data_IF_173801083007
#
_entry.id   IF_173801083007
#
_cell.length_a   1.000
_cell.length_b   1.000
_cell.length_c   1.000
_cell.angle_alpha   90.00
_cell.angle_beta   90.00
_cell.angle_gamma   90.00
#
_symmetry.space_group_name_H-M   'P 1'
#
loop_
_entity.id
_entity.type
_entity.pdbx_description
1 polymer ?
#
# COMPACT_ATOMS: atom_id res chain seq x y z
N UNK A 1 3.02 24.52 18.00
CA UNK A 1 3.02 24.09 16.61
C UNK A 1 4.12 22.46 16.84
N UNK A 2 4.33 21.78 17.36
CA UNK A 2 5.04 20.89 17.98
C UNK A 2 5.27 20.01 16.27
N UNK A 3 6.86 20.70 16.26
CA UNK A 3 7.51 20.21 14.90
C UNK A 3 7.77 18.73 15.36
N UNK A 4 6.59 17.75 14.87
CA UNK A 4 7.16 16.15 14.78
C UNK A 4 7.99 15.75 14.04
N UNK A 5 9.41 16.04 14.36
CA UNK A 5 10.24 15.45 13.63
C UNK A 5 10.19 13.89 13.33
N UNK A 6 9.90 13.93 11.85
CA UNK A 6 9.18 11.86 11.90
C UNK A 6 10.31 11.22 11.35
N UNK A 7 11.30 10.84 11.86
CA UNK A 7 12.61 10.50 11.57
C UNK A 7 12.19 8.44 10.89
N UNK A 8 12.97 7.75 9.65
CA UNK A 8 12.96 6.14 9.50
C UNK A 8 12.63 5.56 10.55
N UNK A 9 11.52 4.82 10.66
CA UNK A 9 11.69 4.00 11.75
C UNK A 9 12.88 2.33 11.55
N UNK A 10 13.08 2.62 12.06
CA UNK A 10 14.71 1.28 11.01
C UNK A 10 14.35 -0.24 11.15
N UNK A 11 13.69 -1.15 10.81
CA UNK A 11 12.89 -2.34 11.84
C UNK A 11 13.69 -3.45 10.80
N UNK A 12 15.08 -3.71 10.75
CA UNK A 12 15.90 -4.63 10.37
C UNK A 12 16.12 -3.77 9.56
N UNK A 13 17.21 -5.07 8.43
CA UNK A 13 17.53 -4.53 7.30
C UNK A 13 16.78 -4.35 6.09
N UNK A 14 16.73 -3.61 5.57
CA UNK A 14 15.94 -2.99 4.66
C UNK A 14 14.40 -2.76 4.25
N UNK A 15 13.58 -2.15 5.47
CA UNK A 15 12.79 -1.16 4.65
C UNK A 15 12.40 -0.22 5.83
N UNK A 16 11.72 1.07 5.89
CA UNK A 16 11.70 2.50 6.41
C UNK A 16 10.44 3.07 6.09
N UNK A 17 9.74 3.52 7.10
CA UNK A 17 8.45 4.14 6.62
C UNK A 17 9.11 5.39 6.85
N UNK A 18 8.43 6.45 6.25
CA UNK A 18 8.72 7.53 5.70
C UNK A 18 7.17 8.38 5.99
N UNK A 19 6.54 8.63 7.43
CA UNK A 19 5.33 9.51 7.08
C UNK A 19 5.47 10.86 6.47
N UNK A 20 4.96 11.14 5.05
CA UNK A 20 4.67 12.29 4.84
C UNK A 20 3.87 13.45 5.09
N UNK A 21 3.87 14.45 5.20
CA UNK A 21 2.71 15.54 5.46
C UNK A 21 2.35 16.63 4.39
N UNK A 22 1.50 16.70 3.99
CA UNK A 22 0.93 17.81 3.02
C UNK A 22 1.57 19.01 2.84
N UNK A 23 2.24 19.40 2.02
CA UNK A 23 3.11 20.54 1.69
C UNK A 23 4.85 20.24 2.53
N UNK A 24 5.17 18.99 2.80
CA UNK A 24 6.58 18.96 3.00
C UNK A 24 7.11 18.60 1.65
N UNK A 25 8.46 19.45 1.47
CA UNK A 25 9.40 19.86 0.42
C UNK A 25 9.21 18.01 -0.72
N UNK A 26 9.15 18.69 -1.80
CA UNK A 26 9.15 17.22 -2.62
C UNK A 26 10.19 16.63 -2.92
N UNK A 27 11.32 17.55 -2.93
CA UNK A 27 12.88 16.95 -2.88
C UNK A 27 13.22 15.88 -1.67
N UNK A 28 12.22 15.63 -0.67
CA UNK A 28 12.36 14.77 0.43
C UNK A 28 11.80 13.55 0.24
N UNK A 29 10.52 13.95 -0.50
CA UNK A 29 9.56 12.81 -0.89
C UNK A 29 10.24 11.84 -1.75
N UNK A 30 11.11 12.69 -3.39
CA UNK A 30 11.65 12.11 -4.31
C UNK A 30 12.90 11.06 -3.51
N UNK A 31 13.49 11.88 -2.74
CA UNK A 31 14.41 11.29 -2.06
C UNK A 31 14.32 9.83 -1.45
N UNK A 32 13.05 9.51 -0.54
CA UNK A 32 12.29 8.78 0.07
C UNK A 32 12.24 7.62 -1.13
N UNK A 33 11.26 7.72 -2.01
CA UNK A 33 11.16 6.74 -3.35
C UNK A 33 11.95 6.41 -3.95
N UNK A 34 13.45 6.69 -4.14
CA UNK A 34 14.48 6.83 -4.33
C UNK A 34 14.97 5.21 -3.82
N UNK A 35 14.84 5.61 -2.54
CA UNK A 35 15.35 4.05 -1.62
C UNK A 35 14.53 3.05 -1.73
N UNK A 36 15.05 2.02 -2.52
CA UNK A 36 14.66 0.70 -2.52
C UNK A 36 13.75 0.17 -1.48
N UNK A 37 13.70 0.87 -0.45
CA UNK A 37 12.88 -0.10 1.00
C UNK A 37 11.93 1.26 1.78
N UNK A 38 11.97 2.12 1.28
CA UNK A 38 11.42 3.10 1.83
C UNK A 38 9.84 3.13 1.02
N UNK A 39 9.17 3.09 2.59
CA UNK A 39 7.79 3.02 1.71
C UNK A 39 7.06 4.67 2.39
N UNK A 40 6.04 5.31 1.76
CA UNK A 40 5.95 7.20 1.67
C UNK A 40 4.53 6.32 2.45
N UNK A 41 4.02 7.19 3.30
CA UNK A 41 3.06 7.16 4.17
C UNK A 41 2.36 8.44 4.56
N UNK A 42 0.85 8.97 4.12
CA UNK A 42 0.62 10.28 3.65
C UNK A 42 -0.02 10.58 5.62
N UNK A 43 0.20 11.25 6.10
CA UNK A 43 -0.49 11.13 7.57
C UNK A 43 -1.85 12.07 7.43
N UNK A 44 -1.43 12.64 6.35
CA UNK A 44 -3.21 12.95 5.82
C UNK A 44 -3.24 13.34 4.54
N UNK A 45 -4.35 12.45 3.59
CA UNK A 45 -4.90 11.99 2.29
C UNK A 45 -6.03 12.36 1.92
N UNK A 46 -6.57 13.43 1.08
CA UNK A 46 -7.74 12.32 0.21
C UNK A 46 -7.35 11.52 -0.70
N UNK A 47 -8.28 10.96 -1.00
CA UNK A 47 -9.01 9.51 -1.30
C UNK A 47 -7.82 9.76 -2.88
N UNK A 48 -7.92 10.51 -3.21
CA UNK A 48 -7.29 10.80 -4.39
C UNK A 48 -5.55 10.43 -4.71
N UNK A 49 -4.99 11.66 -3.44
CA UNK A 49 -4.15 11.71 -2.73
C UNK A 49 -3.11 10.34 -2.23
N UNK A 50 -4.05 9.56 -1.34
CA UNK A 50 -3.36 8.44 -1.19
C UNK A 50 -2.96 7.66 -1.91
N UNK A 51 -3.78 7.38 -3.06
CA UNK A 51 -3.29 6.60 -4.43
C UNK A 51 -2.42 7.25 -5.10
N UNK A 52 -2.24 8.37 -5.14
CA UNK A 52 -0.59 9.10 -5.79
C UNK A 52 0.33 8.48 -5.22
N UNK A 53 -0.15 8.40 -3.75
CA UNK A 53 1.48 8.61 -3.15
C UNK A 53 1.39 6.77 -3.33
N UNK A 54 0.75 5.93 -3.29
CA UNK A 54 0.19 4.59 -3.42
C UNK A 54 1.52 4.52 -4.78
N UNK A 55 0.99 5.05 -5.64
CA UNK A 55 1.64 4.48 -7.01
C UNK A 55 3.05 5.52 -6.69
N UNK A 56 3.19 6.16 -6.23
CA UNK A 56 4.22 6.78 -6.08
C UNK A 56 5.45 5.76 -5.71
N UNK A 57 5.13 5.03 -4.69
CA UNK A 57 5.33 3.97 -3.87
C UNK A 57 5.52 2.88 -4.71
N UNK A 58 4.79 2.30 -5.60
CA UNK A 58 4.65 1.29 -6.12
C UNK A 58 5.95 1.60 -7.37
N UNK A 59 5.62 2.37 -8.07
CA UNK A 59 5.84 2.88 -9.42
C UNK A 59 7.68 3.54 -9.47
N UNK A 60 7.95 3.95 -8.15
CA UNK A 60 9.24 4.51 -8.01
C UNK A 60 9.17 6.21 -8.65
N UNK A 61 8.01 6.95 -9.24
CA UNK A 61 7.91 8.12 -9.54
C UNK A 61 6.81 8.73 -8.95
N UNK A 62 7.54 9.75 -8.56
CA UNK A 62 6.83 10.98 -7.90
C UNK A 62 5.87 11.79 -8.76
N UNK A 63 4.54 11.21 -7.89
CA UNK A 63 3.09 12.50 -8.46
C UNK A 63 2.78 12.88 -7.41
N UNK A 64 2.38 14.49 -7.64
CA UNK A 64 2.17 15.39 -6.34
C UNK A 64 0.72 14.76 -5.82
N UNK A 65 0.71 14.80 -5.17
CA UNK A 65 -0.61 14.41 -4.46
C UNK A 65 -1.67 15.33 -4.41
N UNK A 66 -1.84 16.36 -4.13
CA UNK A 66 -2.26 17.68 -4.17
C UNK A 66 -3.12 17.78 -5.62
N UNK A 67 -2.26 17.33 -6.87
CA UNK A 67 -2.56 17.96 -7.98
C UNK A 67 -3.34 16.65 -8.47
N UNK A 68 -2.92 14.94 -7.79
CA UNK A 68 -3.48 14.14 -8.48
C UNK A 68 -4.94 14.03 -8.66
N UNK A 69 -5.26 13.48 -9.88
CA UNK A 69 -6.53 13.28 -10.28
C UNK A 69 -6.97 11.24 -10.36
N UNK A 70 -8.16 11.27 -10.76
CA UNK A 70 -8.48 9.64 -10.45
C UNK A 70 -8.37 9.87 -12.12
N UNK A 71 -8.24 10.16 -12.89
CA UNK A 71 -7.95 9.92 -14.79
C UNK A 71 -6.40 9.24 -14.54
N UNK A 72 -5.38 10.21 -13.69
CA UNK A 72 -4.10 10.06 -13.19
C UNK A 72 -3.99 8.14 -12.99
N UNK A 73 -4.68 7.56 -12.08
CA UNK A 73 -4.62 6.20 -11.69
C UNK A 73 -5.31 5.54 -12.50
N UNK A 74 -6.27 5.81 -13.52
CA UNK A 74 -6.72 5.22 -14.26
C UNK A 74 -5.86 4.97 -14.97
N UNK A 75 -5.32 6.11 -15.99
CA UNK A 75 -3.83 5.95 -16.46
C UNK A 75 -3.16 5.08 -16.34
N UNK A 76 -2.68 4.91 -14.86
CA UNK A 76 -1.51 4.12 -14.59
C UNK A 76 -2.28 2.76 -14.65
N UNK A 77 -3.20 2.15 -14.30
CA UNK A 77 -4.20 1.03 -14.36
C UNK A 77 -3.76 0.40 -16.02
N UNK A 78 -4.25 1.22 -16.23
CA UNK A 78 -4.79 1.24 -18.17
C UNK A 78 -3.26 0.90 -19.02
N UNK A 79 -1.88 1.94 -18.30
CA UNK A 79 -0.41 1.11 -18.98
C UNK A 79 0.01 0.11 -18.30
N UNK A 80 -0.38 -0.39 -17.31
CA UNK A 80 -0.43 -1.58 -16.13
C UNK A 80 1.30 -0.95 -15.20
N UNK A 81 1.10 -1.38 -13.84
CA UNK A 81 2.01 -1.30 -13.12
C UNK A 81 3.01 -2.46 -13.76
N UNK A 82 4.63 -1.92 -13.25
CA UNK A 82 5.48 -2.96 -13.68
C UNK A 82 6.02 -3.89 -12.49
N UNK A 83 6.60 -4.86 -13.13
CA UNK A 83 6.84 -5.85 -11.90
C UNK A 83 7.84 -5.44 -10.86
N UNK A 84 8.62 -4.33 -11.11
CA UNK A 84 8.81 -4.17 -9.41
C UNK A 84 7.80 -3.56 -8.55
N UNK A 85 6.28 -3.17 -8.82
CA UNK A 85 5.19 -2.68 -8.29
C UNK A 85 5.24 -4.05 -7.09
N UNK A 86 4.57 -5.26 -7.74
CA UNK A 86 4.41 -6.55 -7.12
C UNK A 86 5.99 -6.71 -6.14
N UNK A 87 6.87 -6.31 -6.41
CA UNK A 87 8.16 -6.70 -5.34
C UNK A 87 8.38 -6.30 -4.58
N UNK A 88 7.87 -4.35 -4.61
CA UNK A 88 7.70 -3.83 -3.45
C UNK A 88 6.90 -3.85 -2.04
N UNK A 89 5.30 -4.11 -2.99
CA UNK A 89 4.48 -4.68 -2.46
C UNK A 89 4.42 -5.86 -1.41
N UNK A 90 5.26 -7.13 -2.08
CA UNK A 90 5.38 -8.18 -1.61
C UNK A 90 6.21 -8.05 0.04
N UNK A 91 7.66 -7.12 -0.59
CA UNK A 91 8.57 -6.86 0.10
C UNK A 91 7.82 -5.79 1.84
N UNK A 92 6.70 -4.72 1.24
CA UNK A 92 6.18 -4.00 2.35
C UNK A 92 5.19 -5.08 3.29
N UNK A 93 4.59 -5.94 2.35
CA UNK A 93 3.85 -7.13 3.64
C UNK A 93 4.48 -7.93 3.93
N UNK A 94 5.90 -7.51 3.77
CA UNK A 94 6.44 -9.15 4.41
C UNK A 94 5.96 -10.31 4.11
N UNK A 95 5.29 -10.65 2.94
CA UNK A 95 4.49 -11.83 2.57
C UNK A 95 5.12 -12.83 1.89
N UNK A 96 5.43 -13.97 1.62
CA UNK A 96 5.53 -15.11 0.83
C UNK A 96 5.42 -14.43 -0.65
N UNK A 97 5.80 -15.14 -1.57
CA UNK A 97 5.57 -15.01 -2.88
C UNK A 97 3.93 -15.18 -3.61
N UNK A 98 3.94 -16.74 -2.98
CA UNK A 98 3.24 -17.59 -3.36
C UNK A 98 1.49 -17.12 -2.75
N UNK A 99 1.30 -16.47 -1.73
CA UNK A 99 0.37 -15.78 -0.67
C UNK A 99 -0.59 -14.81 -1.57
N UNK A 100 0.85 -13.79 -1.79
CA UNK A 100 0.08 -12.50 -2.82
C UNK A 100 -0.20 -12.93 -4.08
N UNK A 101 0.68 -13.83 -4.78
CA UNK A 101 0.21 -14.31 -5.96
C UNK A 101 -1.38 -14.87 -6.00
N UNK A 102 -1.75 -15.50 -5.16
CA UNK A 102 -2.99 -16.34 -5.37
C UNK A 102 -4.12 -14.97 -4.51
N UNK A 103 -3.81 -14.29 -3.60
CA UNK A 103 -4.48 -13.04 -3.74
C UNK A 103 -5.05 -12.14 -4.89
N UNK A 104 -4.10 -11.90 -5.58
CA UNK A 104 -3.83 -10.89 -6.95
C UNK A 104 -4.28 -11.52 -8.27
N UNK A 105 -4.44 -13.36 -7.85
CA UNK A 105 -5.25 -14.23 -9.04
C UNK A 105 -4.09 -14.44 -10.16
N UNK A 106 -2.75 -14.01 -9.98
CA UNK A 106 -1.43 -14.15 -10.78
C UNK A 106 -0.79 -15.20 -10.70
N UNK A 107 -0.63 -16.43 -11.46
CA UNK A 107 -0.04 -17.53 -11.31
C UNK A 107 2.14 -17.04 -11.13
N UNK A 108 2.46 -18.09 -10.01
CA UNK A 108 4.06 -17.37 -10.34
C UNK A 108 4.50 -17.25 -11.09
N UNK A 109 4.35 -18.40 -12.18
CA UNK A 109 5.28 -18.63 -13.16
C UNK A 109 5.06 -17.60 -14.27
N UNK A 110 3.72 -16.68 -14.13
CA UNK A 110 3.09 -15.75 -14.64
C UNK A 110 4.34 -14.57 -14.72
N UNK A 111 4.00 -14.24 -12.78
CA UNK A 111 4.72 -12.68 -12.25
C UNK A 111 5.96 -13.14 -12.96
N UNK A 112 6.96 -14.12 -12.66
CA UNK A 112 8.40 -14.32 -13.00
C UNK A 112 9.06 -13.72 -14.51
N UNK A 113 8.00 -14.15 -15.38
CA UNK A 113 8.58 -13.73 -16.28
C UNK A 113 7.69 -12.02 -17.14
N UNK A 114 6.59 -11.52 -16.62
CA UNK A 114 6.10 -10.52 -16.26
C UNK A 114 7.19 -9.24 -16.09
N UNK A 115 7.37 -8.14 -17.39
CA UNK A 115 7.56 -6.97 -17.07
C UNK A 115 6.30 -5.77 -16.95
N UNK A 116 5.69 -5.97 -17.32
CA UNK A 116 4.34 -4.52 -17.30
C UNK A 116 3.02 -5.72 -17.33
N UNK A 117 2.37 -5.62 -15.46
CA UNK A 117 1.17 -6.01 -15.63
C UNK A 117 -0.52 -5.91 -16.37
N UNK A 118 -1.00 -6.84 -16.88
CA UNK A 118 -2.07 -6.27 -17.42
C UNK A 118 -2.94 -4.98 -16.81
N UNK A 119 -4.45 -4.61 -17.09
CA UNK A 119 -5.06 -3.29 -16.28
C UNK A 119 -5.16 -4.59 -15.25
N UNK A 120 -6.13 -5.49 -15.53
CA UNK A 120 -6.86 -6.09 -14.39
C UNK A 120 -5.98 -7.09 -13.83
N UNK A 121 -4.36 -7.06 -13.96
CA UNK A 121 -3.36 -7.59 -12.46
C UNK A 121 -3.20 -6.32 -11.88
N UNK A 122 -3.27 -4.89 -12.69
CA UNK A 122 -2.49 -4.02 -11.97
C UNK A 122 -3.34 -3.43 -10.87
N UNK A 123 -4.88 -3.68 -11.32
CA UNK A 123 -5.95 -3.40 -10.55
C UNK A 123 -6.18 -3.93 -8.98
N UNK A 124 -5.89 -5.19 -8.88
CA UNK A 124 -5.71 -5.95 -8.41
C UNK A 124 -4.44 -6.01 -7.11
N UNK A 125 -3.58 -5.61 -7.50
CA UNK A 125 -2.02 -4.99 -6.85
C UNK A 125 -2.17 -3.74 -6.39
N UNK A 126 -2.95 -3.03 -6.96
CA UNK A 126 -3.31 -1.61 -6.96
C UNK A 126 -4.17 -1.75 -5.47
N UNK A 127 -5.17 -2.97 -5.28
CA UNK A 127 -6.47 -3.00 -4.28
C UNK A 127 -5.39 -3.68 -3.05
N UNK A 128 -4.88 -4.46 -3.22
CA UNK A 128 -4.43 -5.32 -1.86
C UNK A 128 -3.17 -3.81 -1.39
N UNK A 129 -2.51 -3.72 -2.14
CA UNK A 129 -1.68 -2.09 -1.60
C UNK A 129 -2.05 -1.18 -1.16
N UNK A 130 -3.53 -0.88 -1.57
CA UNK A 130 -4.23 0.39 -0.96
C UNK A 130 -4.81 0.03 0.24
N UNK A 131 -5.48 -1.16 0.74
CA UNK A 131 -5.47 -1.75 1.79
C UNK A 131 -4.69 -1.92 2.92
N UNK A 132 -3.47 -2.31 2.42
CA UNK A 132 -2.17 -2.09 3.57
C UNK A 132 -1.91 -1.05 3.91
N UNK A 133 -1.75 -0.05 2.68
CA UNK A 133 -1.35 1.46 2.70
C UNK A 133 -2.23 2.04 4.03
N UNK A 134 -3.34 1.85 3.73
CA UNK A 134 -4.76 2.30 5.57
C UNK A 134 -4.40 1.68 6.24
N UNK A 135 -3.76 -0.07 6.18
CA UNK A 135 -3.45 -0.41 7.77
C UNK A 135 -2.62 0.60 8.50
N UNK A 136 -1.49 0.83 7.69
CA UNK A 136 -0.42 1.41 8.47
C UNK A 136 -0.68 2.79 8.98
N UNK A 137 -1.55 3.61 7.99
CA UNK A 137 -2.17 5.15 8.54
C UNK A 137 -2.82 4.40 9.92
N UNK A 138 -4.05 3.97 9.81
CA UNK A 138 -4.35 3.69 11.05
C UNK A 138 -3.72 3.25 12.45
N UNK A 139 -2.81 2.24 12.10
CA UNK A 139 -1.95 1.06 13.45
C UNK A 139 -0.87 1.91 13.54
N UNK A 140 -0.40 3.02 12.90
CA UNK A 140 0.95 3.97 13.09
C UNK A 140 1.83 2.95 12.68
N UNK A 141 2.12 1.63 12.44
CA UNK A 141 3.63 0.96 12.08
C UNK A 141 3.25 0.01 11.28
N UNK A 142 4.48 -0.37 10.44
CA UNK A 142 4.91 -1.10 9.88
C UNK A 142 4.66 -2.46 10.25
N UNK A 143 4.88 -3.32 11.38
CA UNK A 143 5.15 -3.88 11.87
C UNK A 143 3.51 -4.57 12.54
N UNK A 144 3.18 -3.76 13.14
CA UNK A 144 1.48 -3.69 13.95
C UNK A 144 0.74 -4.00 12.46
N UNK A 145 1.01 -2.92 11.54
CA UNK A 145 -0.20 -3.62 9.99
C UNK A 145 0.07 -4.39 9.52
N UNK A 146 1.37 -4.89 9.49
CA UNK A 146 1.70 -6.30 8.56
C UNK A 146 1.52 -7.42 9.86
N UNK A 147 1.39 -7.55 10.80
CA UNK A 147 0.87 -8.67 11.80
C UNK A 147 -0.51 -8.12 11.77
N UNK A 148 -1.03 -6.79 11.52
CA UNK A 148 -2.53 -6.97 11.61
C UNK A 148 -3.27 -7.74 10.02
N UNK A 149 -2.87 -7.02 8.71
CA UNK A 149 -3.07 -7.71 7.72
C UNK A 149 -2.44 -8.91 7.89
N UNK A 150 -1.76 -9.60 8.27
CA UNK A 150 -1.19 -11.47 8.09
C UNK A 150 -1.87 -12.11 9.01
N UNK A 151 -3.11 -11.54 10.02
CA UNK A 151 -3.37 -12.18 11.10
C UNK A 151 -5.38 -12.31 10.50
N UNK A 152 -5.53 -14.02 10.86
CA UNK A 152 -7.45 -13.87 10.60
C UNK A 152 -8.30 -12.82 11.70
N UNK A 153 -9.28 -12.29 11.30
CA UNK A 153 -9.99 -11.61 11.88
C UNK A 153 -11.41 -12.21 12.04
N UNK A 154 -12.21 -12.25 13.16
CA UNK A 154 -13.28 -12.92 13.25
C UNK A 154 -14.75 -12.05 12.19
N UNK A 155 -14.37 -10.98 12.58
CA UNK A 155 -15.21 -10.17 11.55
C UNK A 155 -15.10 -10.36 10.15
N UNK A 156 -14.25 -11.25 9.97
CA UNK A 156 -13.82 -11.51 8.04
C UNK A 156 -13.98 -12.84 8.53
N UNK A 157 -14.90 -13.88 9.12
CA UNK A 157 -15.12 -14.83 9.36
C UNK A 157 -13.46 -15.76 9.21
N UNK A 158 -13.58 -15.72 9.91
CA UNK A 158 -11.78 -16.13 10.29
C UNK A 158 -10.75 -16.17 9.01
N UNK A 159 -10.63 -15.32 8.34
CA UNK A 159 -9.75 -14.95 7.02
C UNK A 159 -8.71 -14.08 7.68
N UNK A 160 -7.75 -13.29 6.71
CA UNK A 160 -7.15 -12.79 7.05
C UNK A 160 -7.54 -11.28 6.16
N UNK A 161 -7.06 -10.05 6.67
CA UNK A 161 -7.69 -8.95 5.61
C UNK A 161 -6.65 -9.29 4.03
N UNK A 162 -5.51 -9.41 4.27
CA UNK A 162 -4.94 -9.56 2.64
C UNK A 162 -5.62 -10.93 2.12
N UNK A 163 -6.01 -12.06 2.36
CA UNK A 163 -7.03 -13.35 1.81
C UNK A 163 -8.27 -12.34 1.41
N UNK A 164 -8.74 -11.06 2.32
CA UNK A 164 -10.18 -10.75 2.03
C UNK A 164 -10.02 -9.82 0.91
N UNK A 165 -8.84 -9.40 0.29
CA UNK A 165 -8.61 -8.08 -0.38
C UNK A 165 -8.27 -8.94 -2.23
N UNK A 166 -8.79 -10.45 -2.03
CA UNK A 166 -8.74 -11.09 -2.90
C UNK A 166 -9.96 -10.64 -4.32
N UNK A 167 -11.05 -9.67 -3.87
CA UNK A 167 -12.27 -8.70 -4.65
C UNK A 167 -12.35 -7.59 -4.01
N UNK A 168 -12.93 -6.47 -4.68
CA UNK A 168 -13.21 -5.51 -4.11
C UNK A 168 -13.82 -4.80 -3.00
N UNK A 169 -14.96 -5.93 -2.98
CA UNK A 169 -16.33 -5.81 -1.71
C UNK A 169 -15.10 -6.27 -0.44
N UNK A 170 -14.36 -7.42 -0.62
CA UNK A 170 -13.35 -7.65 0.43
C UNK A 170 -12.69 -6.63 0.94
N UNK A 171 -11.54 -6.59 -0.34
CA UNK A 171 -10.73 -4.77 0.13
C UNK A 171 -12.03 -3.74 1.22
N UNK A 172 -13.30 -3.35 0.68
CA UNK A 172 -14.17 -2.38 0.87
C UNK A 172 -14.54 -3.12 2.79
N UNK A 173 -14.78 -4.06 2.84
CA UNK A 173 -14.61 -4.41 4.15
C UNK A 173 -13.38 -4.99 5.47
N UNK A 174 -12.17 -4.74 4.46
CA UNK A 174 -11.07 -4.57 5.20
C UNK A 174 -11.27 -3.22 5.48
N UNK A 175 -11.12 -2.11 4.75
CA UNK A 175 -11.15 -0.46 4.64
C UNK A 175 -12.45 -0.02 6.13
N UNK A 176 -13.26 -0.53 5.93
CA UNK A 176 -14.33 -0.54 6.65
C UNK A 176 -14.03 -0.98 8.69
N UNK A 177 -13.20 -2.49 8.83
CA UNK A 177 -12.88 -2.75 9.83
C UNK A 177 -11.47 -1.75 10.14
N UNK A 178 -10.67 -1.47 9.27
CA UNK A 178 -10.03 -0.22 10.16
C UNK A 178 -10.41 0.97 10.36
N UNK A 179 -11.25 1.71 9.70
CA UNK A 179 -12.17 3.05 10.17
C UNK A 179 -12.76 2.69 11.36
N UNK A 180 -13.75 1.33 11.51
CA UNK A 180 -13.75 1.28 12.94
C UNK A 180 -12.60 1.48 14.31
N UNK A 181 -11.44 0.85 13.58
CA UNK A 181 -10.49 0.80 14.47
C UNK A 181 -10.07 2.27 14.66
N UNK A 182 -9.99 3.27 13.85
CA UNK A 182 -9.51 4.12 14.07
C UNK A 182 -10.42 5.33 14.78
N UNK A 183 -11.78 4.72 15.06
CA UNK A 183 -12.71 5.34 15.65
C UNK A 183 -13.07 5.14 17.38
N UNK A 184 -12.21 3.90 17.32
CA UNK A 184 -12.20 3.10 18.32
C UNK A 184 -13.62 2.47 19.04
N UNK A 185 -13.68 2.01 17.81
CA UNK A 185 -15.61 1.61 17.78
C UNK A 185 -14.65 -0.27 17.57
N UNK A 186 -15.09 -0.95 19.07
CA UNK A 186 -14.65 -2.57 18.88
C UNK A 186 -16.07 -3.29 18.78
N UNK A 187 -15.85 -4.53 17.50
CA UNK A 187 -16.98 -5.26 17.62
C UNK A 187 -17.03 -7.09 18.21
#
# INVERSE_FOLDING_TARGET
MTQVRIGSENQGKDFSLYFWTPGAPEAEMRAALRKKWDWVVPTHATSTGRYAILLSNLLRVYQEPEKATVDDIRGAIEKGLNKEAFNRLKIALDAPSGELSKVVRIPERTIARREIFKPDESERILRVASAFQRAIEVLGSLDTARRWFSSAKRALGGKTPMEFCDTEPGAEEVANLLGRIEHGVFS
#
